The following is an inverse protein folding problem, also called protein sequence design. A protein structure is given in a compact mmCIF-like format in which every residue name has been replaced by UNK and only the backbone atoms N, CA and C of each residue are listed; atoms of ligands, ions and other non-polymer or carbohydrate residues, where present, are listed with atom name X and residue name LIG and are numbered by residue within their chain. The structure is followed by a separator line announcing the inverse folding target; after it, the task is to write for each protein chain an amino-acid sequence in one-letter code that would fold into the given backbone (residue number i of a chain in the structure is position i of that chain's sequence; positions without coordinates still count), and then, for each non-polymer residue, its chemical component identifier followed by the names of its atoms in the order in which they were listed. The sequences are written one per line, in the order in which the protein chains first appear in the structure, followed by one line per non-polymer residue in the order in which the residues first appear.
data_IF_988845025975
#
_entry.id   IF_988845025975
#
_cell.length_a   1.000
_cell.length_b   1.000
_cell.length_c   1.000
_cell.angle_alpha   90.00
_cell.angle_beta   90.00
_cell.angle_gamma   90.00
#
_symmetry.space_group_name_H-M   'P 1'
#
loop_
_entity.id
_entity.type
_entity.pdbx_description
1 polymer ?
#
# COMPACT_ATOMS: atom_id res chain seq x y z
N UNK A 1 29.09 28.09 18.82
CA UNK A 1 29.53 26.75 19.35
C UNK A 1 28.03 26.41 19.54
N UNK A 2 28.26 24.97 18.96
CA UNK A 2 26.50 24.17 19.09
C UNK A 2 26.50 23.17 20.10
N UNK A 3 25.94 23.46 21.08
CA UNK A 3 25.53 22.79 22.48
C UNK A 3 25.72 21.06 21.90
N UNK A 4 26.89 20.38 22.14
CA UNK A 4 27.06 19.05 21.91
C UNK A 4 25.83 18.48 22.60
N UNK A 5 25.10 17.77 21.75
CA UNK A 5 23.74 16.88 21.76
C UNK A 5 24.41 16.10 22.70
N UNK A 6 24.20 15.77 24.52
CA UNK A 6 24.11 15.24 25.33
C UNK A 6 24.37 13.31 24.80
N UNK A 7 24.59 12.80 25.39
CA UNK A 7 24.88 10.78 24.87
C UNK A 7 25.02 10.70 25.98
N UNK A 8 23.93 9.23 25.70
CA UNK A 8 24.33 7.95 26.79
C UNK A 8 25.49 7.26 26.75
N UNK A 9 25.57 5.87 27.28
CA UNK A 9 26.40 4.76 26.33
C UNK A 9 25.82 3.79 27.11
N UNK A 10 25.21 3.23 25.73
CA UNK A 10 24.91 1.96 25.71
C UNK A 10 25.59 0.58 25.29
N UNK A 11 25.09 -0.68 24.99
CA UNK A 11 25.75 -1.63 24.61
C UNK A 11 25.15 -2.80 24.20
N UNK A 12 25.87 -3.44 23.32
CA UNK A 12 25.65 -4.82 22.32
C UNK A 12 26.46 -5.54 22.52
N UNK A 13 26.20 -6.86 22.00
CA UNK A 13 27.28 -8.42 21.61
C UNK A 13 28.55 -7.80 21.18
N UNK A 14 28.77 -6.52 20.69
CA UNK A 14 30.39 -5.90 19.84
C UNK A 14 30.67 -5.08 20.77
N UNK A 15 29.97 -4.12 21.85
CA UNK A 15 30.78 -3.50 22.54
C UNK A 15 29.91 -1.75 23.18
N UNK A 16 30.41 -1.26 23.36
CA UNK A 16 29.97 0.19 23.99
C UNK A 16 29.69 1.02 22.75
N UNK A 17 28.85 1.74 22.94
CA UNK A 17 28.61 2.88 21.73
C UNK A 17 27.58 3.80 22.49
N UNK A 18 28.01 5.00 21.81
CA UNK A 18 26.87 6.35 22.27
C UNK A 18 25.80 6.66 21.56
N UNK A 19 25.15 6.92 22.03
CA UNK A 19 23.93 6.80 21.79
C UNK A 19 22.94 8.61 22.34
N UNK A 20 22.70 8.93 21.39
CA UNK A 20 21.74 11.05 21.65
C UNK A 20 20.82 10.32 23.25
N UNK A 21 21.41 11.14 24.25
CA UNK A 21 20.07 10.75 25.90
C UNK A 21 18.82 10.98 25.31
N UNK A 22 18.65 11.89 24.48
CA UNK A 22 16.92 12.01 24.62
C UNK A 22 16.47 10.97 23.50
N UNK A 23 17.19 10.25 22.92
CA UNK A 23 16.28 9.18 22.11
C UNK A 23 16.05 7.75 23.08
N UNK A 24 14.86 7.16 22.58
CA UNK A 24 14.59 5.61 22.78
C UNK A 24 15.65 4.46 22.03
N UNK A 25 15.84 4.64 21.04
CA UNK A 25 16.53 3.90 20.81
C UNK A 25 17.61 3.23 21.33
N UNK A 26 18.57 2.08 20.84
CA UNK A 26 19.95 1.71 21.76
C UNK A 26 20.93 1.37 20.82
N UNK A 27 21.68 0.76 21.31
CA UNK A 27 23.16 0.67 20.73
C UNK A 27 23.06 0.04 19.02
N UNK A 28 22.08 -1.15 18.97
CA UNK A 28 22.15 -1.50 17.86
C UNK A 28 21.41 -0.93 16.68
N UNK A 29 20.27 -0.37 16.75
CA UNK A 29 19.94 0.65 16.34
C UNK A 29 21.01 1.99 15.79
N UNK A 30 21.47 2.08 16.82
CA UNK A 30 22.49 3.81 16.97
C UNK A 30 24.33 2.91 15.63
N UNK A 31 24.25 1.59 15.93
CA UNK A 31 24.97 0.75 14.62
C UNK A 31 24.31 0.58 13.12
N UNK A 32 23.43 0.66 13.43
CA UNK A 32 22.86 0.62 11.62
C UNK A 32 22.85 1.76 11.52
N UNK A 33 22.36 3.05 12.08
CA UNK A 33 22.54 4.15 11.47
C UNK A 33 24.12 4.84 11.11
N UNK A 34 24.83 4.19 11.68
CA UNK A 34 26.68 4.41 11.32
C UNK A 34 27.06 3.62 9.83
N UNK A 35 26.07 2.73 9.95
CA UNK A 35 26.56 1.45 8.75
C UNK A 35 25.74 1.55 7.55
N UNK A 36 24.92 2.17 7.79
CA UNK A 36 23.84 1.85 6.56
C UNK A 36 23.78 2.94 5.76
N UNK A 37 24.41 4.21 5.64
CA UNK A 37 24.37 5.61 5.06
C UNK A 37 23.74 5.28 3.64
N UNK A 38 22.61 4.57 3.47
CA UNK A 38 22.35 4.42 1.78
C UNK A 38 20.54 5.18 1.47
N UNK A 39 21.04 5.76 0.94
CA UNK A 39 19.34 6.42 0.30
C UNK A 39 18.79 7.56 1.81
N UNK A 40 17.55 7.71 0.95
CA UNK A 40 17.31 8.37 2.82
C UNK A 40 15.70 7.64 2.72
N UNK A 41 15.36 6.99 2.14
CA UNK A 41 14.25 6.40 2.28
C UNK A 41 13.95 5.94 3.74
N UNK A 42 13.02 6.03 4.58
CA UNK A 42 12.82 5.42 6.30
C UNK A 42 11.69 4.11 5.77
N UNK A 43 12.03 3.32 7.08
CA UNK A 43 10.72 2.72 7.17
C UNK A 43 9.33 2.80 7.45
N UNK A 44 7.95 2.83 6.97
CA UNK A 44 6.80 3.51 6.61
C UNK A 44 6.30 3.56 7.83
N UNK A 45 5.59 4.54 8.92
CA UNK A 45 4.96 4.22 9.67
C UNK A 45 4.09 3.39 10.19
N UNK A 46 3.45 3.18 8.76
CA UNK A 46 2.51 1.67 9.14
C UNK A 46 3.01 0.61 9.57
N UNK A 47 4.41 0.39 8.95
CA UNK A 47 5.20 -1.10 9.60
C UNK A 47 5.82 -1.04 10.83
N UNK A 48 5.73 0.35 11.35
CA UNK A 48 6.84 0.89 13.27
C UNK A 48 5.76 0.34 13.73
N UNK A 49 4.15 0.81 13.29
CA UNK A 49 2.83 0.50 14.20
C UNK A 49 2.67 -0.72 13.83
N UNK A 50 2.25 -1.00 12.90
CA UNK A 50 2.48 -2.80 13.14
C UNK A 50 3.42 -3.81 14.16
N UNK A 51 4.66 -3.00 14.39
CA UNK A 51 5.71 -4.05 14.93
C UNK A 51 5.21 -3.83 16.49
N UNK A 52 4.74 -2.26 16.64
CA UNK A 52 3.69 -1.99 18.14
C UNK A 52 2.79 -2.92 18.28
N UNK A 53 1.67 -3.55 17.35
CA UNK A 53 1.32 -4.49 17.86
C UNK A 53 1.17 -5.80 18.30
N UNK A 54 2.78 -6.12 17.32
CA UNK A 54 3.41 -7.18 17.37
C UNK A 54 3.83 -7.24 18.85
N UNK A 55 4.73 -6.35 19.14
CA UNK A 55 4.83 -6.30 20.50
C UNK A 55 4.29 -6.62 21.48
N UNK A 56 3.23 -5.83 21.29
CA UNK A 56 1.82 -5.43 22.34
C UNK A 56 1.11 -6.87 22.25
N UNK A 57 1.09 -7.43 21.05
CA UNK A 57 0.86 -8.83 21.38
C UNK A 57 1.43 -10.03 21.82
N UNK A 58 2.53 -10.37 21.85
CA UNK A 58 3.53 -10.75 22.40
C UNK A 58 3.64 -10.80 23.44
N UNK A 59 3.34 -9.71 24.18
CA UNK A 59 3.55 -9.26 25.62
C UNK A 59 2.57 -9.38 26.92
N UNK A 60 1.17 -9.91 25.60
CA UNK A 60 0.25 -10.24 26.60
C UNK A 60 -0.07 -11.32 26.36
N UNK A 61 0.67 -12.16 25.29
CA UNK A 61 0.73 -13.60 25.52
C UNK A 61 1.39 -14.34 26.44
N UNK A 62 2.50 -13.48 26.24
CA UNK A 62 3.91 -13.94 27.45
C UNK A 62 3.66 -13.78 28.68
N UNK A 63 2.90 -12.72 28.69
CA UNK A 63 2.28 -12.35 31.02
C UNK A 63 1.19 -13.21 31.12
N UNK A 64 0.43 -13.48 30.29
CA UNK A 64 -0.73 -14.97 30.52
C UNK A 64 -0.24 -16.13 30.44
N UNK A 65 0.84 -16.41 30.03
CA UNK A 65 1.20 -17.83 29.94
C UNK A 65 2.47 -17.86 31.16
N UNK A 66 2.60 -16.65 31.75
CA UNK A 66 3.68 -16.73 33.09
C UNK A 66 4.88 -16.27 32.33
N UNK A 67 5.45 -16.10 31.44
CA UNK A 67 6.81 -16.20 30.54
C UNK A 67 6.95 -14.84 31.05
N UNK A 68 6.27 -13.82 31.17
CA UNK A 68 6.88 -11.94 31.09
C UNK A 68 5.97 -11.85 32.69
N UNK A 69 7.01 -11.18 33.91
CA UNK A 69 6.53 -11.15 34.94
C UNK A 69 5.66 -9.84 35.32
N UNK A 70 5.06 -9.78 35.84
CA UNK A 70 3.84 -8.59 35.73
C UNK A 70 4.30 -7.13 35.93
N UNK A 71 5.12 -7.05 36.47
CA UNK A 71 6.09 -5.84 36.87
C UNK A 71 6.23 -5.30 35.41
N UNK A 72 6.47 -6.10 34.73
CA UNK A 72 7.78 -5.66 33.44
C UNK A 72 6.39 -5.63 32.45
N UNK A 73 5.23 -6.64 32.52
CA UNK A 73 4.20 -6.35 31.37
C UNK A 73 3.95 -5.68 31.16
N UNK A 74 3.14 -4.92 32.50
CA UNK A 74 2.41 -3.35 31.84
C UNK A 74 3.22 -2.42 31.60
N UNK A 75 3.95 -1.92 31.99
CA UNK A 75 4.86 -0.90 31.73
C UNK A 75 5.77 -1.38 29.99
N UNK A 76 6.02 -2.64 29.40
CA UNK A 76 6.35 -2.92 28.24
C UNK A 76 4.61 -2.81 27.42
N UNK A 77 3.75 -2.91 27.91
CA UNK A 77 2.46 -3.02 27.18
C UNK A 77 2.35 -1.90 26.89
N UNK A 78 2.24 -1.04 27.66
CA UNK A 78 2.16 0.66 27.54
C UNK A 78 2.81 1.46 26.79
N UNK A 79 4.23 1.18 27.11
CA UNK A 79 5.20 1.53 25.61
C UNK A 79 4.73 0.67 24.27
N UNK A 80 4.32 -0.43 24.20
CA UNK A 80 4.00 -0.85 22.64
C UNK A 80 2.43 -0.01 22.53
N UNK A 81 2.05 0.16 23.24
CA UNK A 81 0.81 1.00 22.81
C UNK A 81 1.25 2.24 21.97
N UNK A 82 2.15 3.16 22.56
CA UNK A 82 2.59 4.28 22.15
C UNK A 82 3.08 4.16 21.18
N UNK A 83 3.67 3.01 20.86
CA UNK A 83 4.67 2.91 19.38
C UNK A 83 3.36 2.65 18.29
N UNK A 84 2.17 1.77 18.87
CA UNK A 84 1.08 1.53 17.99
C UNK A 84 0.52 2.80 17.72
N UNK A 85 0.32 3.46 18.77
CA UNK A 85 -0.26 4.76 18.37
C UNK A 85 0.38 5.88 17.92
N UNK A 86 1.58 5.74 17.65
CA UNK A 86 2.51 6.50 16.62
C UNK A 86 3.44 7.75 17.53
N UNK A 87 3.02 7.67 18.71
CA UNK A 87 3.52 8.55 19.62
C UNK A 87 4.89 8.84 19.90
N UNK A 88 6.04 7.23 19.19
CA UNK A 88 7.00 7.37 19.40
C UNK A 88 7.70 7.16 18.09
N UNK A 89 6.87 7.89 16.78
CA UNK A 89 7.46 7.71 15.51
C UNK A 89 8.84 8.28 15.34
N UNK A 90 8.91 9.79 15.98
CA UNK A 90 10.09 9.96 15.40
C UNK A 90 11.84 9.41 16.18
N UNK A 91 11.42 8.06 17.00
CA UNK A 91 12.51 7.37 17.35
C UNK A 91 13.03 6.05 16.38
N UNK A 92 11.76 5.89 15.52
CA UNK A 92 12.21 4.83 14.30
C UNK A 92 13.11 5.72 13.34
N UNK A 93 13.92 5.73 13.50
CA UNK A 93 14.68 6.50 11.90
C UNK A 93 15.70 5.62 11.05
N UNK A 94 15.80 4.61 10.98
CA UNK A 94 16.32 3.31 9.96
C UNK A 94 15.73 3.61 8.55
N UNK A 95 16.62 3.58 8.08
CA UNK A 95 16.43 3.55 6.61
C UNK A 95 15.91 2.06 6.23
N UNK A 96 15.01 1.93 4.39
CA UNK A 96 15.38 0.58 3.85
C UNK A 96 16.18 0.01 4.00
N UNK A 97 16.97 0.10 3.25
CA UNK A 97 18.41 -0.39 2.74
C UNK A 97 19.33 -0.23 3.98
N UNK A 98 18.81 -1.71 4.89
CA UNK A 98 19.39 -2.26 6.02
C UNK A 98 19.24 -3.70 5.87
N UNK A 99 19.93 -4.58 6.87
CA UNK A 99 19.73 -5.93 6.93
C UNK A 99 18.55 -6.53 6.32
N UNK A 100 18.32 -7.59 5.20
CA UNK A 100 17.34 -7.69 4.40
C UNK A 100 15.98 -8.87 5.14
N UNK A 101 16.85 -8.87 6.49
CA UNK A 101 15.82 -9.84 7.79
C UNK A 101 14.77 -8.84 8.16
N UNK A 102 15.49 -7.53 8.54
CA UNK A 102 14.55 -6.30 8.96
C UNK A 102 15.20 -6.34 10.88
N UNK A 103 16.22 -7.42 11.03
CA UNK A 103 16.11 -7.56 12.25
C UNK A 103 17.07 -5.86 12.83
N UNK A 104 17.06 -5.12 12.34
CA UNK A 104 17.26 -3.78 12.74
C UNK A 104 16.58 -3.05 12.89
N UNK A 105 15.18 -3.01 12.21
CA UNK A 105 13.88 -2.44 13.02
C UNK A 105 13.07 -3.22 13.87
N UNK A 106 13.24 -4.88 14.15
CA UNK A 106 12.99 -4.82 14.96
C UNK A 106 13.21 -4.91 16.26
N UNK A 107 14.88 -4.80 16.20
CA UNK A 107 15.76 -4.49 17.60
C UNK A 107 15.58 -2.85 17.68
N UNK A 108 15.49 -2.03 17.09
CA UNK A 108 14.56 -0.31 17.24
C UNK A 108 13.34 -0.73 18.49
N UNK A 109 12.44 -1.31 17.33
CA UNK A 109 11.16 -1.45 18.21
C UNK A 109 11.61 -2.04 19.65
N UNK A 110 12.08 -2.92 20.10
CA UNK A 110 12.72 -3.94 21.16
C UNK A 110 13.11 -2.48 22.08
N UNK A 111 14.02 -1.97 21.63
CA UNK A 111 15.14 -1.27 22.26
C UNK A 111 14.30 0.57 22.61
N UNK A 112 13.21 0.78 21.65
CA UNK A 112 12.66 1.91 21.84
C UNK A 112 11.43 1.68 23.46
N UNK A 113 11.20 0.23 22.90
CA UNK A 113 9.85 -0.13 23.92
C UNK A 113 10.87 -0.63 25.45
N UNK A 114 11.70 -1.29 25.30
CA UNK A 114 12.46 -1.53 27.03
C UNK A 114 12.40 -0.36 27.32
N UNK A 115 13.29 1.06 26.75
CA UNK A 115 13.77 2.07 26.74
C UNK A 115 12.65 3.33 27.39
N UNK A 116 11.50 2.94 26.85
CA UNK A 116 10.25 3.67 27.26
C UNK A 116 9.80 3.05 28.44
N UNK A 117 9.61 1.93 28.41
CA UNK A 117 9.26 1.37 29.96
C UNK A 117 10.24 0.97 31.20
N UNK A 118 11.30 1.26 30.82
CA UNK A 118 12.04 1.46 31.76
C UNK A 118 11.64 2.92 32.32
N UNK A 119 11.78 4.03 31.54
CA UNK A 119 10.98 5.08 32.19
C UNK A 119 9.57 5.70 32.54
N UNK A 120 8.81 4.64 32.44
CA UNK A 120 7.44 4.54 32.90
C UNK A 120 7.75 3.74 34.11
N UNK A 121 8.64 3.37 34.36
CA UNK A 121 9.15 2.37 35.96
C UNK A 121 9.87 3.81 36.67
N UNK A 122 10.33 4.96 35.98
CA UNK A 122 11.26 5.96 36.50
C UNK A 122 12.45 5.11 37.05
N UNK A 123 12.99 4.37 36.03
CA UNK A 123 14.14 3.98 36.00
C UNK A 123 15.26 4.42 34.95
N UNK A 124 16.99 4.65 34.99
CA UNK A 124 17.12 5.32 33.78
C UNK A 124 17.00 4.00 32.42
N UNK A 125 17.13 5.02 31.37
CA UNK A 125 17.57 3.98 30.41
C UNK A 125 18.91 3.74 29.38
N UNK A 126 18.68 2.63 28.92
CA UNK A 126 19.94 2.19 28.70
C UNK A 126 20.87 0.96 29.00
N UNK A 127 20.43 0.86 30.27
CA UNK A 127 20.94 -0.45 31.57
C UNK A 127 20.23 -2.11 30.92
N UNK A 128 19.43 -2.15 29.91
CA UNK A 128 18.99 -2.93 29.95
C UNK A 128 18.03 -4.06 31.34
N UNK A 129 18.35 -3.12 32.17
CA UNK A 129 17.23 -3.14 33.50
C UNK A 129 16.87 -2.63 33.78
N UNK A 130 15.39 -2.37 34.33
CA UNK A 130 14.39 -3.50 34.61
C UNK A 130 13.89 -4.51 33.47
N UNK A 131 13.96 -3.38 32.12
CA UNK A 131 13.14 -4.33 30.82
C UNK A 131 14.42 -4.53 29.66
N UNK A 132 14.60 -5.94 29.62
CA UNK A 132 15.30 -5.82 28.67
C UNK A 132 15.29 -5.93 27.11
N UNK A 133 15.91 -5.76 26.31
CA UNK A 133 15.28 -5.72 24.87
C UNK A 133 14.81 -7.26 24.17
N UNK A 134 15.72 -8.02 24.38
CA UNK A 134 15.92 -9.19 24.13
C UNK A 134 15.03 -10.48 24.47
N UNK A 135 15.17 -10.14 26.35
CA UNK A 135 14.73 -10.95 27.10
C UNK A 135 13.52 -10.69 27.24
N UNK A 136 12.80 -9.85 27.57
CA UNK A 136 11.52 -9.26 27.73
C UNK A 136 10.76 -9.28 26.64
N UNK A 137 11.24 -7.95 25.60
CA UNK A 137 10.85 -7.47 24.28
C UNK A 137 10.20 -8.44 23.22
N UNK A 138 11.38 -9.11 23.46
CA UNK A 138 11.42 -10.50 22.07
C UNK A 138 11.40 -11.52 22.51
N UNK A 139 10.48 -11.86 23.81
CA UNK A 139 10.37 -13.32 24.57
C UNK A 139 9.53 -14.14 23.51
N UNK A 140 10.12 -15.64 23.16
CA UNK A 140 9.62 -16.07 22.41
C UNK A 140 9.40 -15.91 20.55
N UNK A 141 10.35 -14.84 20.09
CA UNK A 141 10.29 -14.34 18.80
C UNK A 141 11.48 -14.24 18.76
N UNK A 142 11.96 -13.95 17.16
CA UNK A 142 13.34 -13.84 16.01
C UNK A 142 12.49 -13.17 15.36
N UNK A 143 13.08 -12.21 14.98
CA UNK A 143 13.62 -11.22 14.12
C UNK A 143 12.74 -11.80 12.30
N UNK A 144 13.30 -13.32 12.27
CA UNK A 144 12.90 -13.91 11.08
C UNK A 144 11.19 -14.01 11.26
N UNK A 145 10.47 -14.32 12.20
CA UNK A 145 9.08 -14.41 12.14
C UNK A 145 8.43 -13.13 12.46
N UNK A 146 8.86 -12.04 13.34
CA UNK A 146 8.64 -11.52 13.93
C UNK A 146 8.41 -10.03 12.90
N UNK A 147 9.24 -9.70 11.84
CA UNK A 147 9.43 -8.54 10.82
C UNK A 147 8.17 -9.10 9.55
N UNK A 148 8.47 -10.43 8.91
CA UNK A 148 7.29 -10.80 8.09
C UNK A 148 5.94 -10.88 8.88
N UNK A 149 5.29 -11.05 10.07
CA UNK A 149 4.78 -10.49 10.35
C UNK A 149 3.76 -9.11 10.92
N UNK A 150 4.87 -8.34 10.84
CA UNK A 150 4.40 -7.12 10.90
C UNK A 150 4.18 -6.34 9.48
N UNK A 151 5.25 -7.13 8.31
CA UNK A 151 4.73 -6.77 7.27
C UNK A 151 3.06 -7.40 6.57
N UNK A 152 3.01 -8.41 7.20
CA UNK A 152 1.34 -8.51 6.99
C UNK A 152 0.36 -7.68 7.44
N UNK A 153 0.72 -7.38 8.66
CA UNK A 153 -0.46 -6.95 9.85
C UNK A 153 -0.21 -5.51 8.80
N UNK A 154 0.37 -4.49 8.50
CA UNK A 154 0.80 -3.45 8.53
C UNK A 154 0.05 -3.45 6.98
N UNK A 155 0.25 -4.44 5.77
CA UNK A 155 -0.43 -4.33 4.32
C UNK A 155 -1.80 -4.81 4.39
N UNK A 156 -2.02 -5.56 5.18
CA UNK A 156 -3.75 -6.04 5.71
C UNK A 156 -4.32 -4.51 6.16
N UNK A 157 -3.99 -4.18 6.87
CA UNK A 157 -4.91 -2.79 7.52
C UNK A 157 -4.39 -1.74 6.71
N UNK A 158 -3.57 -1.59 5.91
CA UNK A 158 -4.05 -0.53 4.75
C UNK A 158 -4.64 -0.47 3.89
N UNK A 159 -4.51 -1.94 3.75
CA UNK A 159 -5.40 -2.48 2.25
C UNK A 159 -7.21 -2.16 2.52
N UNK A 160 -6.98 -2.48 4.04
CA UNK A 160 -8.99 -2.68 4.21
C UNK A 160 -9.30 -1.16 4.99
N UNK A 161 -8.91 -0.26 5.55
CA UNK A 161 -8.24 0.58 6.09
C UNK A 161 -8.48 1.77 5.18
N UNK A 162 -7.67 2.16 4.00
CA UNK A 162 -7.37 3.48 2.72
C UNK A 162 -7.57 3.01 1.81
N UNK A 163 -7.30 1.76 1.25
CA UNK A 163 -7.58 1.41 -0.35
C UNK A 163 -8.64 0.88 -0.75
N UNK A 164 -9.48 0.26 0.13
CA UNK A 164 -10.35 -0.03 -0.01
C UNK A 164 -11.95 0.53 -0.17
N UNK A 165 -11.87 1.79 0.94
CA UNK A 165 -12.69 2.52 0.94
C UNK A 165 -12.64 3.54 -0.37
N UNK A 166 -11.26 4.11 -0.48
CA UNK A 166 -10.81 4.82 -1.61
C UNK A 166 -11.51 4.49 -3.18
N UNK A 167 -11.46 3.07 -3.34
CA UNK A 167 -11.78 2.36 -4.03
C UNK A 167 -13.59 2.23 -4.51
N UNK A 168 -14.00 2.45 -3.12
CA UNK A 168 -15.40 2.63 -3.20
C UNK A 168 -15.73 3.64 -3.00
N UNK A 169 -15.25 4.19 -3.35
CA UNK A 169 -15.75 6.08 -3.62
C UNK A 169 -15.05 6.29 -5.08
N UNK A 170 -14.28 6.00 -5.57
CA UNK A 170 -13.91 5.92 -7.24
C UNK A 170 -15.36 4.92 -7.89
N UNK A 171 -15.04 4.27 -7.48
CA UNK A 171 -16.26 2.53 -8.22
C UNK A 171 -17.70 3.64 -8.12
N UNK A 172 -17.95 4.01 -7.03
CA UNK A 172 -19.23 5.12 -6.55
C UNK A 172 -19.52 6.31 -7.97
N UNK A 173 -18.17 6.99 -7.95
CA UNK A 173 -18.62 8.40 -8.73
C UNK A 173 -18.45 7.59 -10.46
N UNK A 174 -17.56 6.85 -10.59
CA UNK A 174 -17.74 5.78 -11.85
C UNK A 174 -19.55 5.51 -12.23
N UNK A 175 -19.78 4.85 -11.50
CA UNK A 175 -20.54 4.08 -11.59
C UNK A 175 -22.38 5.47 -11.54
N UNK A 176 -21.96 6.49 -11.09
CA UNK A 176 -22.68 7.70 -11.26
C UNK A 176 -22.54 7.89 -12.32
N UNK A 177 -21.52 8.47 -13.15
CA UNK A 177 -21.29 9.22 -14.15
C UNK A 177 -21.81 8.45 -15.40
N UNK A 178 -21.94 6.75 -15.32
CA UNK A 178 -22.16 5.86 -16.10
C UNK A 178 -24.13 5.99 -16.02
N UNK A 179 -24.27 6.10 -14.88
CA UNK A 179 -25.90 6.29 -15.06
C UNK A 179 -26.51 7.94 -15.43
N UNK A 180 -25.86 8.98 -14.90
CA UNK A 180 -25.57 9.96 -15.70
C UNK A 180 -26.10 10.25 -17.45
N UNK A 181 -25.06 9.46 -18.23
CA UNK A 181 -25.13 9.61 -19.59
C UNK A 181 -25.84 7.92 -19.75
N UNK A 182 -26.17 8.09 -19.16
CA UNK A 182 -27.11 6.48 -19.31
C UNK A 182 -27.70 6.79 -21.16
N UNK A 183 -28.56 7.41 -21.57
CA UNK A 183 -28.75 7.97 -22.45
C UNK A 183 -28.49 9.07 -23.38
N UNK A 184 -27.11 9.44 -23.36
CA UNK A 184 -25.82 10.29 -24.66
C UNK A 184 -25.35 9.55 -25.15
N UNK A 185 -25.87 9.02 -26.68
CA UNK A 185 -25.35 8.54 -27.79
C UNK A 185 -24.18 9.34 -28.45
N UNK A 186 -22.88 8.47 -28.33
CA UNK A 186 -21.85 8.73 -29.20
C UNK A 186 -20.95 7.57 -30.13
N UNK A 187 -20.42 8.53 -30.43
CA UNK A 187 -19.21 7.98 -31.51
C UNK A 187 -18.74 6.51 -30.39
N UNK A 188 -18.42 5.21 -30.78
CA UNK A 188 -17.62 4.58 -30.23
C UNK A 188 -16.18 4.79 -31.20
N UNK A 189 -15.14 4.06 -30.54
CA UNK A 189 -13.84 4.31 -31.07
C UNK A 189 -12.87 3.17 -31.06
N UNK A 190 -12.23 2.50 -32.06
CA UNK A 190 -11.55 1.00 -32.26
C UNK A 190 -10.20 1.66 -32.78
N UNK A 191 -9.01 1.11 -32.44
CA UNK A 191 -7.64 1.66 -33.16
C UNK A 191 -7.52 3.14 -32.99
N UNK A 192 -8.76 3.86 -32.51
CA UNK A 192 -8.65 5.45 -32.15
C UNK A 192 -9.33 5.75 -33.77
N UNK A 193 -9.77 5.29 -34.17
CA UNK A 193 -10.66 4.81 -35.70
C UNK A 193 -12.18 5.14 -35.11
N UNK A 194 -13.07 5.76 -35.82
CA UNK A 194 -14.16 5.35 -36.05
C UNK A 194 -15.29 4.10 -35.72
N UNK A 195 -16.03 4.22 -35.32
CA UNK A 195 -16.60 2.62 -34.72
C UNK A 195 -18.34 3.00 -34.41
N UNK A 196 -18.94 1.58 -34.25
CA UNK A 196 -20.41 1.68 -34.35
C UNK A 196 -20.58 2.52 -33.19
N UNK A 197 -21.74 2.99 -32.50
CA UNK A 197 -22.43 3.82 -31.84
C UNK A 197 -22.37 3.32 -30.33
N UNK A 198 -22.08 4.00 -29.09
CA UNK A 198 -22.72 3.16 -28.28
C UNK A 198 -23.12 4.20 -27.28
N UNK A 199 -23.39 4.24 -25.93
CA UNK A 199 -23.67 5.20 -25.14
C UNK A 199 -22.59 6.12 -23.77
N UNK A 200 -22.37 7.23 -24.16
CA UNK A 200 -21.22 7.39 -23.03
C UNK A 200 -21.53 6.93 -21.24
N UNK A 201 -22.69 6.45 -21.11
CA UNK A 201 -22.73 5.60 -19.78
C UNK A 201 -22.56 4.16 -19.80
N UNK A 202 -22.63 3.46 -21.39
CA UNK A 202 -22.05 2.08 -21.59
C UNK A 202 -20.52 2.12 -21.47
N UNK A 203 -19.87 3.46 -22.14
CA UNK A 203 -18.37 3.34 -22.04
C UNK A 203 -17.91 3.74 -20.64
N UNK A 204 -18.70 4.60 -19.83
CA UNK A 204 -18.17 4.63 -17.89
C UNK A 204 -18.15 3.33 -17.14
N UNK A 205 -19.51 2.63 -17.79
CA UNK A 205 -20.16 1.36 -17.10
C UNK A 205 -18.60 0.63 -17.43
N UNK A 206 -18.36 0.33 -18.47
CA UNK A 206 -16.57 -0.32 -18.28
C UNK A 206 -15.68 -0.08 -17.28
N UNK A 207 -15.20 1.40 -16.89
CA UNK A 207 -14.46 2.10 -16.13
C UNK A 207 -14.91 1.26 -14.95
N UNK A 208 -16.22 1.56 -14.86
CA UNK A 208 -17.07 0.88 -12.92
C UNK A 208 -16.12 -0.17 -12.74
N UNK A 209 -16.50 -0.64 -14.04
CA UNK A 209 -16.61 -2.57 -13.98
C UNK A 209 -15.24 -3.10 -13.73
N UNK A 210 -13.89 -2.80 -14.33
CA UNK A 210 -12.67 -2.97 -14.22
C UNK A 210 -12.00 -2.40 -12.37
N UNK A 211 -12.95 -1.27 -11.66
CA UNK A 211 -12.79 -1.05 -10.43
C UNK A 211 -13.60 -2.37 -9.41
N UNK A 212 -14.63 -1.99 -9.58
CA UNK A 212 -15.06 -3.54 -9.33
C UNK A 212 -14.65 -4.88 -9.30
N UNK A 213 -13.85 -5.42 -10.67
CA UNK A 213 -13.17 -6.42 -10.44
C UNK A 213 -11.63 -6.23 -9.66
N UNK A 214 -11.01 -5.08 -9.59
CA UNK A 214 -9.94 -4.57 -9.27
C UNK A 214 -9.62 -5.14 -7.69
N UNK A 215 -10.95 -4.58 -7.05
CA UNK A 215 -11.13 -4.76 -5.60
C UNK A 215 -11.48 -6.08 -5.32
N UNK A 216 -12.30 -6.64 -6.25
CA UNK A 216 -12.38 -8.51 -6.02
C UNK A 216 -11.13 -9.28 -5.88
N UNK A 217 -10.03 -8.87 -7.07
CA UNK A 217 -8.93 -9.53 -7.15
C UNK A 217 -7.66 -8.96 -5.62
N UNK A 218 -8.18 -7.43 -4.87
CA UNK A 218 -7.50 -7.35 -4.09
C UNK A 218 -8.71 -8.19 -2.60
N UNK A 219 -9.31 -8.26 -2.84
CA UNK A 219 -10.15 -9.18 -1.76
C UNK A 219 -9.84 -10.64 -1.69
N UNK A 220 -9.30 -11.30 -2.89
CA UNK A 220 -9.11 -11.89 -3.08
C UNK A 220 -7.80 -13.20 -2.27
N UNK A 221 -6.39 -12.06 -2.37
CA UNK A 221 -5.34 -11.97 -1.66
C UNK A 221 -5.24 -11.92 -0.22
N UNK A 222 -6.23 -11.26 0.29
CA UNK A 222 -6.90 -10.87 1.57
C UNK A 222 -6.21 -12.73 2.32
N UNK A 223 -7.27 -13.29 2.28
CA UNK A 223 -7.09 -14.45 3.06
C UNK A 223 -5.53 -15.52 3.62
N UNK A 224 -4.66 -14.99 2.56
CA UNK A 224 -3.19 -15.48 2.15
C UNK A 224 -2.54 -14.74 3.08
N UNK A 225 -2.66 -13.25 2.76
CA UNK A 225 -1.96 -11.96 3.66
C UNK A 225 -2.62 -12.03 5.07
N UNK A 226 -3.59 -12.51 5.79
CA UNK A 226 -4.07 -12.75 6.82
C UNK A 226 -2.99 -13.75 7.94
N UNK A 227 -2.34 -14.72 7.02
CA UNK A 227 -1.61 -15.60 7.83
C UNK A 227 -0.53 -15.08 8.32
N UNK A 228 -0.43 -15.21 9.90
CA UNK A 228 1.00 -15.04 10.47
C UNK A 228 2.16 -15.85 10.70
N UNK A 229 3.38 -15.47 10.04
CA UNK A 229 4.68 -15.94 10.68
C UNK A 229 5.15 -16.22 11.94
N UNK A 230 4.02 -15.30 12.88
CA UNK A 230 4.84 -15.45 14.24
C UNK A 230 4.96 -16.72 14.81
N UNK A 231 5.67 -17.16 15.69
CA UNK A 231 5.21 -18.27 16.48
C UNK A 231 6.77 -19.61 15.57
N UNK A 232 7.31 -19.00 14.31
CA UNK A 232 8.09 -19.97 13.72
C UNK A 232 9.59 -19.52 14.38
N UNK A 233 9.69 -18.70 15.31
CA UNK A 233 11.10 -17.84 15.64
C UNK A 233 12.01 -17.69 14.44
N UNK A 234 13.31 -18.79 14.66
CA UNK A 234 14.76 -18.71 13.61
C UNK A 234 14.64 -19.27 12.49
N UNK A 235 14.09 -20.73 12.45
CA UNK A 235 13.44 -21.44 11.15
C UNK A 235 12.73 -21.75 10.55
N UNK A 236 11.60 -21.88 11.60
CA UNK A 236 10.05 -22.59 11.26
C UNK A 236 9.59 -23.02 12.01
N UNK A 237 10.62 -23.73 13.27
CA UNK A 237 10.34 -24.98 13.63
C UNK A 237 9.92 -24.48 15.27
N UNK A 238 9.67 -23.13 15.74
CA UNK A 238 9.11 -22.60 16.91
C UNK A 238 10.34 -22.95 18.28
N UNK A 239 11.82 -23.21 17.69
CA UNK A 239 12.54 -23.09 18.82
C UNK A 239 12.71 -22.12 20.20
N UNK A 240 12.32 -22.07 21.19
CA UNK A 240 12.38 -21.18 22.40
C UNK A 240 10.94 -20.66 22.24
N UNK A 241 9.80 -21.13 21.76
CA UNK A 241 8.74 -20.09 21.94
C UNK A 241 7.67 -21.78 22.64
N UNK A 242 7.18 -20.75 23.32
CA UNK A 242 5.92 -21.87 24.14
C UNK A 242 4.77 -22.68 23.14
N UNK A 243 4.90 -23.49 23.29
CA UNK A 243 3.50 -24.54 23.30
C UNK A 243 2.18 -23.49 22.57
N UNK A 244 1.83 -23.58 21.91
CA UNK A 244 0.47 -22.95 21.18
C UNK A 244 0.50 -21.06 21.16
N UNK A 245 1.81 -20.61 21.62
CA UNK A 245 2.07 -19.30 21.30
C UNK A 245 1.97 -18.56 20.25
N UNK A 246 1.92 -18.96 18.83
CA UNK A 246 1.38 -19.00 17.67
C UNK A 246 0.35 -18.77 17.45
N UNK A 247 -0.59 -19.52 18.04
CA UNK A 247 -2.18 -19.21 18.49
C UNK A 247 -2.94 -18.43 18.59
N UNK A 248 -2.08 -18.14 20.12
CA UNK A 248 -2.73 -17.23 20.83
C UNK A 248 -2.10 -16.05 20.47
N UNK A 249 -0.92 -15.99 19.94
CA UNK A 249 -0.41 -14.44 19.57
C UNK A 249 -1.17 -13.96 18.12
N UNK A 250 -1.58 -14.80 17.26
CA UNK A 250 -2.61 -14.92 16.10
C UNK A 250 -3.86 -14.19 16.74
N UNK A 251 -4.70 -14.65 17.61
CA UNK A 251 -5.49 -14.75 18.19
C UNK A 251 -5.65 -12.99 19.05
N UNK A 252 -4.54 -12.76 19.42
CA UNK A 252 -4.27 -11.47 20.12
C UNK A 252 -3.98 -10.05 19.01
N UNK A 253 -3.88 -10.82 18.08
CA UNK A 253 -3.65 -9.75 17.01
C UNK A 253 -4.81 -9.11 16.46
N UNK A 254 -5.32 -10.10 16.06
CA UNK A 254 -7.03 -10.37 15.70
C UNK A 254 -7.77 -9.35 16.47
N UNK A 255 -7.87 -9.51 17.69
CA UNK A 255 -8.20 -8.64 18.87
C UNK A 255 -8.26 -7.23 18.99
N UNK A 256 -6.76 -7.12 18.68
CA UNK A 256 -6.23 -5.62 18.61
C UNK A 256 -6.90 -4.88 17.35
N UNK A 257 -6.57 -5.30 16.19
CA UNK A 257 -6.91 -4.99 15.21
C UNK A 257 -8.32 -5.10 14.52
N UNK A 258 -9.13 -6.05 15.15
CA UNK A 258 -10.57 -6.32 14.59
C UNK A 258 -10.71 -7.35 13.20
N UNK A 259 -9.14 -7.53 12.81
CA UNK A 259 -9.25 -8.33 11.37
C UNK A 259 -8.41 -9.62 11.07
N UNK A 260 -9.18 -10.28 10.87
CA UNK A 260 -9.24 -11.86 10.25
C UNK A 260 -7.88 -12.74 10.84
N UNK A 261 -6.85 -12.08 11.44
CA UNK A 261 -5.50 -12.95 11.52
C UNK A 261 -5.44 -14.15 11.98
N UNK A 262 -4.82 -15.12 11.86
CA UNK A 262 -4.50 -16.56 11.85
C UNK A 262 -2.67 -17.00 12.19
N UNK A 263 -2.79 -17.58 12.29
CA UNK A 263 -1.25 -18.21 12.52
C UNK A 263 -1.17 -19.05 11.10
N UNK A 264 0.31 -18.74 10.71
CA UNK A 264 0.39 -19.45 9.26
C UNK A 264 0.28 -21.37 9.23
N UNK A 265 -0.26 -21.74 8.12
CA UNK A 265 -0.54 -23.39 7.89
C UNK A 265 1.10 -23.82 7.83
N UNK A 266 2.09 -23.37 7.50
CA UNK A 266 3.48 -23.36 7.33
C UNK A 266 4.04 -22.36 8.08
N UNK A 267 5.05 -22.90 8.39
CA UNK A 267 6.13 -21.59 8.89
C UNK A 267 7.27 -21.45 7.84
N UNK A 268 7.36 -22.48 7.82
CA UNK A 268 8.63 -22.56 6.88
C UNK A 268 8.29 -21.25 5.64
N UNK A 269 7.30 -21.74 5.38
CA UNK A 269 7.14 -21.00 3.69
C UNK A 269 6.94 -19.43 4.16
N UNK A 270 6.65 -19.04 5.71
CA UNK A 270 6.15 -18.10 6.06
C UNK A 270 7.46 -16.80 6.41
N UNK A 271 8.41 -17.78 6.81
CA UNK A 271 9.51 -16.97 6.81
C UNK A 271 9.88 -17.23 5.41
N UNK A 272 10.62 -17.77 4.76
CA UNK A 272 11.03 -18.43 3.62
C UNK A 272 10.99 -17.47 2.13
N UNK A 273 9.49 -18.04 2.23
CA UNK A 273 8.57 -16.87 0.58
C UNK A 273 8.01 -15.74 1.41
N UNK A 274 7.52 -14.78 0.43
CA UNK A 274 7.07 -14.13 0.50
C UNK A 274 5.25 -13.87 -0.36
N UNK A 275 5.07 -15.05 -1.22
CA UNK A 275 3.97 -14.78 -2.16
C UNK A 275 2.61 -14.53 -1.57
N UNK A 276 2.56 -14.40 -0.86
CA UNK A 276 1.55 -13.08 -0.55
C UNK A 276 1.70 -11.95 -0.44
N UNK A 277 2.50 -11.55 -0.19
CA UNK A 277 3.04 -10.15 -0.60
C UNK A 277 3.15 -9.87 -1.78
N UNK A 278 3.87 -11.01 -2.58
CA UNK A 278 3.93 -10.69 -4.00
C UNK A 278 2.55 -10.80 -4.90
N UNK A 279 1.48 -11.83 -4.74
CA UNK A 279 0.19 -11.77 -4.98
C UNK A 279 -0.84 -10.29 -4.74
N UNK A 280 -0.70 -10.13 -3.33
CA UNK A 280 -1.17 -8.67 -3.35
C UNK A 280 -0.73 -7.91 -4.19
N UNK A 281 0.60 -7.54 -4.62
CA UNK A 281 1.39 -6.88 -5.31
C UNK A 281 0.81 -6.67 -7.03
N UNK A 282 0.64 -8.28 -7.11
CA UNK A 282 0.35 -8.40 -8.51
C UNK A 282 -1.42 -7.99 -8.73
N UNK A 283 -2.23 -8.02 -7.15
CA UNK A 283 -3.52 -7.37 -7.47
C UNK A 283 -3.48 -5.80 -7.65
N UNK A 284 -2.32 -4.87 -7.12
CA UNK A 284 -2.56 -3.88 -7.15
C UNK A 284 -1.70 -3.22 -8.36
N UNK A 285 -0.82 -4.48 -9.35
CA UNK A 285 -0.60 -3.68 -10.75
C UNK A 285 -1.93 -4.08 -11.78
N UNK A 286 -2.54 -5.50 -11.33
CA UNK A 286 -3.64 -5.16 -12.44
C UNK A 286 -4.87 -3.83 -12.21
N UNK A 287 -4.22 -3.49 -10.88
CA UNK A 287 -5.78 -2.80 -10.68
C UNK A 287 -4.80 -0.57 -11.29
N UNK A 288 -3.92 -0.73 -10.80
CA UNK A 288 -3.23 0.01 -11.78
C UNK A 288 -3.18 -0.20 -13.52
N UNK A 289 -3.06 -0.61 -13.71
CA UNK A 289 -3.35 -0.96 -15.12
C UNK A 289 -4.81 -0.50 -16.09
N UNK A 290 -5.56 -1.06 -15.26
CA UNK A 290 -6.95 -0.51 -15.08
C UNK A 290 -7.28 0.77 -14.91
N UNK A 291 -6.62 1.89 -13.74
CA UNK A 291 -6.71 2.97 -13.84
C UNK A 291 -5.51 3.62 -14.95
N UNK A 292 -4.97 3.29 -15.14
CA UNK A 292 -3.78 3.48 -16.23
C UNK A 292 -4.75 4.28 -17.62
N UNK A 293 -5.55 2.92 -17.51
CA UNK A 293 -6.21 2.93 -19.08
C UNK A 293 -7.35 4.32 -18.77
N UNK A 294 -8.11 4.26 -17.58
CA UNK A 294 -9.49 4.92 -17.22
C UNK A 294 -8.93 6.34 -17.56
N UNK A 295 -7.53 7.04 -17.00
CA UNK A 295 -7.17 8.16 -17.10
C UNK A 295 -6.72 8.57 -18.53
N UNK A 296 -6.40 7.71 -18.97
CA UNK A 296 -5.86 8.06 -20.41
C UNK A 296 -7.32 8.29 -21.21
N UNK A 297 -8.24 7.29 -21.19
CA UNK A 297 -9.69 7.55 -22.10
C UNK A 297 -9.95 9.00 -21.43
N UNK A 298 -10.16 9.16 -19.81
CA UNK A 298 -11.29 10.00 -19.80
C UNK A 298 -10.21 11.34 -20.14
N UNK A 299 -8.36 11.58 -20.31
CA UNK A 299 -7.82 12.41 -20.64
C UNK A 299 -8.28 12.83 -22.36
N UNK A 300 -8.04 11.87 -22.95
CA UNK A 300 -8.86 11.79 -24.36
C UNK A 300 -9.51 12.74 -24.85
N UNK A 301 -10.84 11.98 -24.58
CA UNK A 301 -12.21 12.89 -24.70
C UNK A 301 -12.37 14.05 -24.05
N UNK A 302 -11.57 14.34 -23.11
CA UNK A 302 -11.52 16.02 -22.93
C UNK A 302 -10.80 16.48 -23.54
N UNK A 303 -10.20 16.16 -24.56
CA UNK A 303 -9.13 16.94 -25.14
C UNK A 303 -9.51 17.77 -26.15
N UNK A 304 -8.69 19.17 -26.02
CA UNK A 304 -8.59 20.32 -26.64
C UNK A 304 -8.67 21.32 -26.34
N UNK A 305 -10.27 21.87 -26.13
CA UNK A 305 -11.60 21.26 -26.35
C UNK A 305 -11.94 21.12 -27.95
N UNK A 306 -10.97 22.40 -28.64
CA UNK A 306 -11.44 22.82 -30.26
C UNK A 306 -10.54 21.92 -31.24
N UNK A 307 -9.48 21.95 -30.64
CA UNK A 307 -8.63 20.88 -31.93
C UNK A 307 -8.59 19.56 -31.13
N UNK A 308 -8.99 19.39 -30.80
CA UNK A 308 -8.92 17.77 -29.99
C UNK A 308 -10.56 17.18 -30.34
N UNK A 309 -10.56 15.80 -29.07
CA UNK A 309 -11.50 15.18 -29.28
C UNK A 309 -12.90 16.24 -28.47
N UNK A 310 -12.69 16.73 -27.34
CA UNK A 310 -13.81 17.49 -27.03
C UNK A 310 -15.12 17.02 -26.67
N UNK A 311 -15.28 15.57 -25.93
CA UNK A 311 -16.43 15.03 -25.57
C UNK A 311 -16.88 14.78 -24.58
N UNK A 312 -15.93 15.70 -23.47
CA UNK A 312 -15.79 15.81 -22.45
C UNK A 312 -15.68 17.27 -21.74
N UNK A 313 -15.84 18.27 -21.19
CA UNK A 313 -15.69 19.06 -20.22
C UNK A 313 -14.87 18.23 -18.63
N UNK A 314 -13.78 18.81 -18.48
CA UNK A 314 -13.07 18.28 -17.42
C UNK A 314 -12.75 19.30 -16.51
N UNK A 315 -13.14 19.30 -14.99
CA UNK A 315 -12.92 20.15 -14.10
C UNK A 315 -11.74 21.13 -14.25
N UNK A 316 -11.79 22.53 -14.05
CA UNK A 316 -10.60 23.72 -13.85
C UNK A 316 -10.18 23.57 -12.16
N UNK A 317 -9.20 22.59 -11.88
CA UNK A 317 -9.09 22.70 -10.58
C UNK A 317 -7.89 23.48 -10.64
N UNK A 318 -6.92 24.48 -11.13
CA UNK A 318 -6.05 24.99 -11.26
C UNK A 318 -5.61 25.60 -12.42
N UNK A 319 -5.05 26.65 -12.62
CA UNK A 319 -4.27 27.67 -13.72
C UNK A 319 -3.55 26.60 -14.80
N UNK A 320 -4.13 26.38 -16.05
CA UNK A 320 -3.61 25.11 -16.64
C UNK A 320 -1.88 25.66 -17.38
N UNK A 321 -1.60 26.96 -17.64
CA UNK A 321 -0.32 27.41 -18.13
C UNK A 321 0.06 29.19 -17.53
N UNK A 322 1.17 29.16 -17.36
CA UNK A 322 1.82 30.65 -17.05
C UNK A 322 1.56 31.26 -18.25
N UNK A 323 1.48 30.88 -19.72
CA UNK A 323 1.62 31.75 -20.85
C UNK A 323 0.37 31.73 -21.78
N UNK A 324 -0.52 30.82 -22.06
CA UNK A 324 -2.02 30.37 -22.42
C UNK A 324 -2.65 30.41 -21.55
N UNK A 325 -3.51 31.84 -21.52
CA UNK A 325 -4.83 32.21 -20.75
C UNK A 325 -5.83 31.05 -20.72
N UNK A 326 -6.60 30.70 -19.65
CA UNK A 326 -7.74 30.32 -20.09
C UNK A 326 -7.78 28.40 -20.24
N UNK A 327 -5.73 28.17 -20.58
CA UNK A 327 -6.10 26.81 -21.10
C UNK A 327 -6.40 25.48 -20.00
N UNK A 328 -6.83 24.66 -19.56
CA UNK A 328 -7.11 23.94 -18.22
C UNK A 328 -6.63 22.16 -19.40
N UNK A 329 -5.82 22.12 -17.67
CA UNK A 329 -4.94 20.54 -18.43
C UNK A 329 -5.95 19.78 -17.52
N UNK A 330 -5.94 18.37 -18.00
CA UNK A 330 -6.13 17.20 -17.08
C UNK A 330 -5.61 16.36 -16.17
N UNK A 331 -4.69 17.15 -15.21
CA UNK A 331 -3.85 17.18 -14.55
C UNK A 331 -4.28 16.37 -13.60
N UNK A 332 -5.32 15.74 -12.61
CA UNK A 332 -5.51 14.82 -12.34
C UNK A 332 -5.63 13.03 -13.08
N UNK A 333 -5.73 13.59 -14.52
CA UNK A 333 -5.26 11.90 -15.09
C UNK A 333 -3.93 12.16 -15.09
N UNK A 334 -3.19 12.97 -15.67
CA UNK A 334 -1.69 13.22 -15.42
C UNK A 334 -1.16 12.48 -13.95
N UNK A 335 -1.46 12.43 -13.21
CA UNK A 335 -1.22 12.55 -11.70
C UNK A 335 -1.79 10.98 -10.91
N UNK A 336 -2.37 10.58 -11.91
CA UNK A 336 -3.07 9.29 -12.18
C UNK A 336 -2.59 8.37 -12.78
N UNK A 337 -1.82 8.49 -13.73
CA UNK A 337 -0.72 8.01 -14.56
C UNK A 337 0.61 7.74 -14.21
N UNK A 338 0.52 8.95 -13.49
CA UNK A 338 2.14 8.65 -13.17
C UNK A 338 2.37 7.89 -11.70
N UNK A 339 1.31 7.47 -10.55
CA UNK A 339 0.69 7.09 -9.73
C UNK A 339 1.02 5.54 -10.13
N UNK A 340 0.14 5.19 -11.85
CA UNK A 340 0.25 3.61 -11.90
C UNK A 340 1.31 3.32 -12.30
N UNK A 341 2.71 3.87 -13.16
CA UNK A 341 3.34 3.88 -13.92
C UNK A 341 4.57 3.30 -12.24
N UNK A 342 4.42 4.19 -11.44
CA UNK A 342 5.21 4.00 -9.99
C UNK A 342 4.97 2.43 -9.72
N UNK A 343 3.41 2.29 -9.37
CA UNK A 343 3.03 1.34 -9.12
C UNK A 343 3.68 -0.24 -9.68
N UNK A 344 3.38 0.09 -10.59
CA UNK A 344 4.41 -0.74 -11.76
C UNK A 344 5.31 -1.38 -11.73
N UNK A 345 6.48 -0.25 -11.55
CA UNK A 345 8.01 -0.24 -10.89
C UNK A 345 7.99 -1.04 -9.48
N UNK A 346 6.95 -0.51 -8.72
CA UNK A 346 7.14 -1.46 -7.58
C UNK A 346 7.09 -2.57 -7.66
N UNK A 347 5.75 -3.28 -8.25
CA UNK A 347 6.04 -4.49 -8.30
C UNK A 347 6.82 -5.28 -9.22
N UNK A 348 7.53 -4.87 -9.89
CA UNK A 348 8.97 -5.51 -10.66
C UNK A 348 9.60 -5.51 -9.18
N UNK A 349 10.15 -4.80 -8.92
CA UNK A 349 10.91 -4.59 -7.37
C UNK A 349 10.73 -6.10 -6.09
N UNK A 350 9.17 -5.58 -5.77
CA UNK A 350 8.95 -6.59 -5.22
C UNK A 350 9.00 -7.98 -5.86
N UNK A 351 8.31 -8.33 -7.35
CA UNK A 351 8.90 -9.59 -7.48
C UNK A 351 10.11 -10.23 -7.66
N UNK A 352 11.00 -9.35 -8.16
CA UNK A 352 12.45 -9.91 -7.76
C UNK A 352 12.92 -9.90 -6.36
N UNK A 353 12.47 -9.46 -5.52
CA UNK A 353 12.71 -9.76 -3.95
C UNK A 353 12.22 -10.67 -3.47
N UNK A 354 10.67 -10.87 -3.84
CA UNK A 354 10.54 -12.33 -3.72
C UNK A 354 10.74 -13.93 -4.11
N UNK A 355 11.43 -13.61 -5.44
CA UNK A 355 12.11 -14.57 -5.87
C UNK A 355 13.91 -15.13 -5.41
N UNK A 356 13.64 -14.16 -3.88
CA UNK A 356 14.95 -14.46 -3.35
C UNK A 356 15.10 -14.87 -2.21
N UNK A 357 14.27 -15.17 -1.64
CA UNK A 357 14.45 -16.85 -0.40
C UNK A 357 15.24 -17.75 -0.92
N UNK A 358 15.95 -18.32 0.17
CA UNK A 358 17.17 -19.31 0.22
C UNK A 358 17.12 -20.19 1.61
N UNK A 359 16.82 -21.14 1.25
CA UNK A 359 16.16 -21.70 2.27
C UNK A 359 15.11 -21.18 3.22
N UNK A 360 15.41 -21.49 4.45
CA UNK A 360 14.46 -20.40 5.59
C UNK A 360 14.49 -19.38 5.64
N UNK A 361 15.28 -18.41 4.43
CA UNK A 361 14.63 -17.00 4.92
C UNK A 361 15.00 -16.36 3.81
N UNK A 362 14.13 -15.30 3.83
CA UNK A 362 14.27 -14.40 2.22
C UNK A 362 15.14 -12.81 3.23
N UNK A 363 15.88 -12.37 2.25
CA UNK A 363 16.01 -11.09 3.11
C UNK A 363 16.09 -9.99 2.42
N UNK A 364 15.03 -9.87 1.42
CA UNK A 364 14.77 -8.92 0.49
C UNK A 364 13.69 -7.96 1.46
N UNK A 365 12.99 -8.31 2.68
CA UNK A 365 11.93 -8.09 3.24
C UNK A 365 11.61 -6.42 3.53
N UNK A 366 12.63 -5.58 3.78
CA UNK A 366 12.70 -3.93 4.15
C UNK A 366 12.05 -4.11 2.70
N UNK A 367 12.71 -3.28 1.11
CA UNK A 367 12.24 -3.10 0.49
C UNK A 367 11.15 -3.94 -0.21
N UNK A 368 10.52 -4.76 -0.21
CA UNK A 368 9.03 -5.95 -0.05
C UNK A 368 8.36 -4.83 0.22
N UNK A 369 8.29 -4.57 2.31
CA UNK A 369 7.26 -3.96 2.39
C UNK A 369 6.95 -2.55 1.88
N UNK A 370 8.12 -1.60 1.93
CA UNK A 370 8.18 -0.42 1.79
C UNK A 370 7.46 0.10 0.30
N UNK A 371 8.07 -0.70 -0.77
CA UNK A 371 6.96 -0.67 -2.17
C UNK A 371 5.71 -1.40 -2.30
N UNK A 372 5.44 -2.26 -1.46
CA UNK A 372 3.82 -2.53 -0.94
C UNK A 372 2.76 -1.65 -0.53
N UNK A 373 3.29 -1.23 0.66
CA UNK A 373 3.03 -0.22 1.38
C UNK A 373 2.78 1.18 0.72
N UNK A 374 4.09 1.87 0.03
CA UNK A 374 4.00 3.00 -1.04
C UNK A 374 3.06 2.81 -2.27
N UNK A 375 2.97 1.49 -2.66
CA UNK A 375 2.10 1.21 -3.70
C UNK A 375 0.29 1.56 -3.07
N UNK A 376 0.16 0.68 -1.85
CA UNK A 376 -1.82 0.72 -1.14
C UNK A 376 -1.60 2.16 -1.74
N UNK A 377 -0.89 3.22 -0.38
CA UNK A 377 -1.08 4.83 -0.17
C UNK A 377 -1.13 5.06 -1.94
N UNK A 378 -0.31 4.86 -2.58
CA UNK A 378 -0.15 6.17 -3.66
C UNK A 378 -1.68 5.87 -4.64
N UNK A 379 -2.37 4.24 -4.52
CA UNK A 379 -3.26 4.07 -5.18
C UNK A 379 -5.00 4.54 -4.35
N UNK A 380 -4.81 4.46 -3.27
CA UNK A 380 -5.58 4.68 -2.51
C UNK A 380 -6.14 6.65 -2.63
N UNK A 381 -4.91 7.15 -2.37
CA UNK A 381 -4.84 8.66 -2.81
C UNK A 381 -4.88 8.97 -4.16
N UNK A 382 -4.76 8.57 -4.68
CA UNK A 382 -4.77 8.69 -6.23
C UNK A 382 -5.99 8.20 -6.74
N UNK A 383 -7.15 7.57 -6.03
CA UNK A 383 -8.30 7.09 -6.22
C UNK A 383 -9.45 7.91 -5.74
N UNK A 384 -8.87 8.31 -4.31
CA UNK A 384 -9.79 9.77 -3.95
C UNK A 384 -9.37 11.10 -4.92
N UNK A 385 -8.41 11.45 -5.38
CA UNK A 385 -8.30 12.68 -6.35
C UNK A 385 -8.68 12.90 -6.99
N UNK A 386 -8.47 11.65 -8.01
CA UNK A 386 -9.24 11.08 -9.31
C UNK A 386 -11.02 11.49 -9.12
N UNK A 387 -11.47 10.89 -7.86
CA UNK A 387 -12.53 10.64 -7.97
C UNK A 387 -13.28 12.21 -7.56
N UNK A 388 -12.44 12.80 -6.47
CA UNK A 388 -13.07 14.47 -5.88
C UNK A 388 -13.56 15.14 -7.35
N UNK A 389 -12.00 15.29 -7.76
CA UNK A 389 -11.27 16.65 -8.64
C UNK A 389 -11.17 15.82 -10.30
N UNK A 390 -11.69 15.20 -10.32
CA UNK A 390 -11.84 14.66 -11.61
C UNK A 390 -13.43 14.24 -11.94
N UNK A 391 -13.77 12.82 -11.85
CA UNK A 391 -14.36 11.81 -11.96
C UNK A 391 -16.25 12.69 -11.71
N UNK A 392 -16.67 13.28 -10.66
CA UNK A 392 -17.24 13.99 -9.81
C UNK A 392 -17.41 15.37 -10.99
N UNK A 393 -16.46 15.79 -11.34
CA UNK A 393 -17.01 16.73 -12.19
C UNK A 393 -17.09 17.08 -13.73
N UNK A 394 -16.93 15.60 -14.13
CA UNK A 394 -17.31 15.68 -15.63
C UNK A 394 -18.52 15.92 -16.26
N UNK A 395 -18.71 16.80 -17.10
CA UNK A 395 -19.86 16.75 -17.69
C UNK A 395 -19.03 16.17 -19.17
N UNK A 396 -20.43 15.89 -19.98
CA UNK A 396 -20.85 15.60 -21.55
C UNK A 396 -20.95 17.03 -22.20
N UNK A 397 -20.02 17.28 -22.75
CA UNK A 397 -19.88 17.88 -24.59
C UNK A 397 -21.60 17.84 -25.03
N UNK A 398 -22.69 17.43 -25.31
CA UNK A 398 -23.31 17.66 -26.36
C UNK A 398 -23.67 17.98 -27.59
N UNK A 399 -23.06 19.07 -27.60
CA UNK A 399 -22.58 19.57 -28.96
C UNK A 399 -21.57 18.69 -29.65
N UNK A 400 -20.48 18.65 -29.23
CA UNK A 400 -19.16 18.12 -29.58
C UNK A 400 -19.59 16.68 -30.15
N UNK A 401 -20.33 15.60 -29.14
CA UNK A 401 -20.76 14.54 -28.97
C UNK A 401 -21.50 14.38 -30.72
N UNK A 402 -22.79 15.22 -30.43
CA UNK A 402 -23.84 14.94 -31.65
C UNK A 402 -22.77 15.06 -33.11
N UNK A 403 -22.09 16.20 -33.20
CA UNK A 403 -21.36 16.69 -34.39
C UNK A 403 -20.32 15.60 -34.52
N UNK A 404 -19.93 15.11 -33.76
CA UNK A 404 -19.02 14.15 -34.18
C UNK A 404 -20.00 12.45 -34.41
N UNK A 405 -20.75 12.53 -34.07
CA UNK A 405 -21.79 11.17 -34.54
C UNK A 405 -22.35 11.23 -35.43
N UNK A 406 -22.49 12.65 -36.13
CA UNK A 406 -22.92 12.89 -37.60
C UNK A 406 -22.35 13.02 -38.45
N UNK A 407 -21.31 13.26 -38.18
CA UNK A 407 -19.88 13.46 -39.26
C UNK A 407 -19.40 11.95 -39.58
N UNK A 408 -19.38 10.84 -38.79
CA UNK A 408 -19.26 9.39 -38.90
C UNK A 408 -19.72 8.54 -39.86
N UNK A 409 -19.51 8.03 -40.92
CA UNK A 409 -19.67 6.87 -41.96
C UNK A 409 -19.81 6.09 -41.34
N UNK A 410 -19.68 5.25 -40.10
CA UNK A 410 -19.71 4.09 -39.47
C UNK A 410 -21.50 3.76 -38.70
N UNK A 411 -22.11 4.70 -39.13
CA UNK A 411 -23.43 4.77 -38.57
C UNK A 411 -24.17 3.37 -40.09
N UNK A 412 -23.65 3.44 -41.28
CA UNK A 412 -23.71 2.79 -41.93
C UNK A 412 -24.04 1.42 -42.01
N UNK A 413 -23.26 0.67 -40.96
CA UNK A 413 -23.11 -0.47 -40.63
C UNK A 413 -24.28 -1.17 -40.03
N UNK A 414 -25.92 -0.02 -39.58
CA UNK A 414 -26.86 -0.35 -38.99
C UNK A 414 -27.65 -1.22 -40.40
N UNK A 415 -27.42 -0.65 -41.59
CA UNK A 415 -27.89 -0.96 -42.89
C UNK A 415 -27.51 -2.66 -43.06
N UNK A 416 -26.42 -3.19 -42.85
CA UNK A 416 -26.04 -3.98 -42.85
C UNK A 416 -26.98 -5.24 -43.08
N UNK A 417 -28.09 -5.13 -42.26
CA UNK A 417 -28.98 -6.20 -42.40
C UNK A 417 -29.88 -6.22 -43.35
N UNK A 418 -30.27 -5.18 -43.59
CA UNK A 418 -30.85 -4.59 -45.00
C UNK A 418 -30.86 -4.44 -46.24
N UNK A 419 -29.39 -4.08 -46.25
CA UNK A 419 -28.34 -3.86 -48.05
C UNK A 419 -27.44 -4.97 -48.24
N UNK A 420 -27.32 -5.79 -47.20
CA UNK A 420 -25.91 -6.47 -47.32
C UNK A 420 -24.50 -5.94 -47.04
N UNK A 421 -23.41 -6.50 -46.50
CA UNK A 421 -22.00 -5.90 -46.23
C UNK A 421 -21.53 -4.64 -47.22
N UNK A 422 -21.21 -5.57 -48.82
CA UNK A 422 -21.13 -4.96 -49.83
C UNK A 422 -21.61 -3.61 -50.26
N UNK A 423 -22.93 -3.53 -50.23
CA UNK A 423 -24.00 -2.84 -50.39
C UNK A 423 -23.50 -1.21 -49.45
N UNK A 424 -23.80 -2.05 -48.45
CA UNK A 424 -23.49 -0.68 -47.47
C UNK A 424 -21.66 -0.15 -47.49
N UNK A 425 -20.53 -1.26 -47.50
CA UNK A 425 -19.53 -0.81 -48.00
C UNK A 425 -19.31 0.46 -49.34
N UNK A 426 -19.87 0.25 -50.20
CA UNK A 426 -20.26 1.20 -51.53
C UNK A 426 -20.98 2.18 -51.03
N UNK A 427 -21.86 2.71 -50.34
CA UNK A 427 -22.72 3.36 -49.67
C UNK A 427 -21.45 4.06 -48.56
N UNK A 428 -20.97 3.58 -47.86
CA UNK A 428 -19.97 4.56 -46.92
C UNK A 428 -18.80 5.21 -48.21
N UNK A 429 -18.62 4.44 -49.21
CA UNK A 429 -17.65 5.06 -50.21
C UNK A 429 -17.56 6.21 -50.96
N UNK A 430 -18.95 6.20 -51.62
CA UNK A 430 -20.03 7.13 -51.82
C UNK A 430 -19.98 8.76 -50.82
N UNK A 431 -20.10 8.33 -49.90
CA UNK A 431 -20.28 9.51 -48.86
C UNK A 431 -18.97 10.19 -48.95
N UNK A 432 -18.28 8.95 -48.23
CA UNK A 432 -16.35 9.90 -48.26
C UNK A 432 -16.25 10.75 -49.68
#
# INVERSE_FOLDING_TARGET
MAKGKQTRTESDSIGKIKVPAGCYWGAQTQRSLQNFKIGGERMPAPLVRALGIVKLAAARVNARSGDLPKNISKPLQQAAREVMAGDLDDHFPLVVWQTGSGTQSNMNANEVIANRAAEIMRKPMGLKTPVHPNDHCNRGQSSNDTFPTAMHIAAVEQVTGELQPALDVLGKSLSGKAAEFKRIVKIGRTHLQDATPLTLGQEFSGYATQIKYGQARIKSALPRLCQLAQGGTAVGTGLNSRRGFDKNFAAEAAKLTGLPFKTAENKFEALAAHDALVEMSGALNTLAASLMKIANDIRMLGSGPRCGIGELSLPANEPGSSIMPGKVNPTQSEALTMVCAQVMGNHTAITIAGSNGHFELNVFKPVMIYNLLQSIRLLADGARSFSDNCVSGIEANHARIEQLLHESLMLVTALNPYIGYDNAAKAAKKAH
#
